data_IF_467105553026
#
_entry.id   IF_467105553026
#
_cell.length_a   1.000
_cell.length_b   1.000
_cell.length_c   1.000
_cell.angle_alpha   90.00
_cell.angle_beta   90.00
_cell.angle_gamma   90.00
#
_symmetry.space_group_name_H-M   'P 1'
#
loop_
_entity.id
_entity.type
_entity.pdbx_description
1 polymer ?
#
# COMPACT_ATOMS: atom_id res chain seq x y z
N UNK A 1 21.67 8.48 29.14
CA UNK A 1 20.59 8.26 28.28
C UNK A 1 20.84 8.25 27.07
N UNK A 2 20.85 7.80 26.28
CA UNK A 2 21.07 7.64 24.97
C UNK A 2 19.94 7.98 24.17
N UNK A 3 20.38 9.39 23.07
CA UNK A 3 18.96 9.66 22.72
C UNK A 3 18.08 8.66 21.41
N UNK A 4 18.85 7.66 20.94
CA UNK A 4 18.73 6.75 20.14
C UNK A 4 17.62 5.61 21.15
N UNK A 5 18.03 5.35 22.25
CA UNK A 5 17.68 4.47 23.25
C UNK A 5 15.92 4.99 23.53
N UNK A 6 15.39 6.45 23.93
CA UNK A 6 14.60 7.24 24.23
C UNK A 6 13.83 6.72 22.95
N UNK A 7 14.11 7.06 21.39
CA UNK A 7 13.23 7.26 20.29
C UNK A 7 12.62 6.04 20.13
N UNK A 8 13.77 4.84 19.71
CA UNK A 8 13.08 3.27 19.77
C UNK A 8 12.30 2.82 20.79
N UNK A 9 12.09 3.36 22.19
CA UNK A 9 11.22 3.27 23.46
C UNK A 9 9.94 3.78 22.94
N UNK A 10 9.69 4.93 22.46
CA UNK A 10 9.09 5.78 21.85
C UNK A 10 8.14 5.09 20.98
N UNK A 11 9.16 4.74 20.12
CA UNK A 11 8.49 3.80 18.66
C UNK A 11 7.32 2.40 19.32
N UNK A 12 8.41 1.56 20.18
CA UNK A 12 7.57 0.55 20.58
C UNK A 12 6.16 0.81 21.25
N UNK A 13 6.56 2.02 22.03
CA UNK A 13 5.37 2.57 22.76
C UNK A 13 4.27 2.79 21.64
N UNK A 14 4.60 3.54 20.63
CA UNK A 14 3.21 3.94 20.20
C UNK A 14 3.07 2.49 18.94
N UNK A 15 4.11 1.41 18.80
CA UNK A 15 3.60 0.34 18.03
C UNK A 15 2.64 -0.32 18.67
N UNK A 16 2.63 0.03 20.25
CA UNK A 16 1.80 -1.07 21.29
C UNK A 16 0.30 -0.64 21.45
N UNK A 17 0.40 0.74 21.54
CA UNK A 17 -0.95 1.19 21.10
C UNK A 17 -1.59 1.58 19.88
N UNK A 18 -0.55 1.29 18.54
CA UNK A 18 -1.21 0.75 16.82
C UNK A 18 -1.71 -0.22 16.97
N UNK A 19 -0.82 -1.19 17.56
CA UNK A 19 -1.50 -2.99 17.42
C UNK A 19 -3.16 -2.66 18.02
N UNK A 20 -3.76 -1.64 18.79
CA UNK A 20 -5.17 -1.78 19.37
C UNK A 20 -5.74 -1.16 18.80
N UNK A 21 -5.33 -0.69 17.24
CA UNK A 21 -5.47 0.85 16.39
C UNK A 21 -5.73 0.29 14.99
N UNK A 22 -5.61 -1.39 14.53
CA UNK A 22 -4.87 -1.19 13.16
C UNK A 22 -6.24 -1.66 12.26
N UNK A 23 -7.18 -1.50 12.59
CA UNK A 23 -8.59 -2.04 12.32
C UNK A 23 -9.40 -0.60 11.43
N UNK A 24 -8.33 -0.04 10.65
CA UNK A 24 -8.51 1.26 9.95
C UNK A 24 -9.13 0.18 8.48
N UNK A 25 -10.15 -0.09 8.86
CA UNK A 25 -11.09 -0.76 8.19
C UNK A 25 -11.47 0.24 6.24
N UNK A 26 -11.18 -0.12 5.60
CA UNK A 26 -11.86 0.60 4.75
C UNK A 26 -13.05 1.33 4.97
N UNK A 27 -13.94 0.44 5.92
CA UNK A 27 -15.19 1.14 6.37
C UNK A 27 -15.13 2.48 7.72
N UNK A 28 -14.12 2.35 7.62
CA UNK A 28 -13.92 4.09 8.31
C UNK A 28 -13.40 5.13 7.47
N UNK A 29 -12.96 4.74 6.01
CA UNK A 29 -12.42 5.62 5.37
C UNK A 29 -13.73 6.79 5.30
N UNK A 30 -13.14 7.86 5.39
CA UNK A 30 -14.22 8.92 5.23
C UNK A 30 -14.59 9.17 3.65
N UNK A 31 -15.82 9.72 3.49
CA UNK A 31 -16.48 9.55 2.27
C UNK A 31 -15.89 11.13 2.05
N UNK A 32 -15.38 10.99 0.50
CA UNK A 32 -14.91 12.22 0.12
C UNK A 32 -13.79 13.08 0.71
N UNK A 33 -13.06 12.10 0.80
CA UNK A 33 -11.60 12.55 1.21
C UNK A 33 -10.83 13.16 -0.19
N UNK A 34 -10.18 14.31 0.15
CA UNK A 34 -9.83 14.96 -0.93
C UNK A 34 -8.26 14.25 -1.42
N UNK A 35 -7.60 13.46 -0.60
CA UNK A 35 -6.45 12.56 -1.12
C UNK A 35 -6.57 11.48 -0.51
N UNK A 36 -6.41 10.22 -1.37
CA UNK A 36 -6.48 8.77 -0.62
C UNK A 36 -4.89 8.32 -0.99
N UNK A 37 -4.33 7.73 0.23
CA UNK A 37 -2.55 7.31 -0.28
C UNK A 37 -3.33 5.93 0.07
N UNK A 38 -2.37 5.38 -1.34
CA UNK A 38 -2.28 3.80 -1.35
C UNK A 38 -0.67 3.34 -1.06
N UNK A 39 -0.79 2.14 -0.39
CA UNK A 39 0.54 1.27 -0.28
C UNK A 39 0.13 -0.22 -0.84
N UNK A 40 0.74 -0.58 -1.78
CA UNK A 40 0.19 -1.85 -2.31
C UNK A 40 1.36 -2.93 -1.65
N UNK A 41 1.44 -4.02 -1.63
CA UNK A 41 2.80 -4.75 -1.49
C UNK A 41 3.47 -5.26 -2.89
N UNK A 42 4.73 -5.32 -2.61
CA UNK A 42 5.31 -5.61 -1.39
C UNK A 42 6.04 -4.30 -0.60
N UNK A 43 6.27 -4.06 0.67
CA UNK A 43 6.85 -3.67 1.55
C UNK A 43 6.89 -4.13 2.92
N UNK A 44 7.37 -3.94 3.74
CA UNK A 44 7.72 -4.59 4.74
C UNK A 44 6.76 -4.23 5.70
N UNK A 45 6.07 -5.44 6.34
CA UNK A 45 4.89 -5.95 6.99
C UNK A 45 5.18 -5.61 8.54
N UNK A 46 6.14 -5.00 8.95
CA UNK A 46 6.53 -5.15 10.75
C UNK A 46 6.95 -3.72 10.59
N UNK A 47 7.20 -2.87 10.04
CA UNK A 47 7.17 -1.34 9.94
C UNK A 47 5.56 -0.54 9.71
N UNK A 48 5.60 0.31 10.66
CA UNK A 48 3.96 1.18 9.79
C UNK A 48 4.81 2.61 8.66
N UNK A 49 3.71 2.10 7.50
CA UNK A 49 4.12 3.34 6.63
C UNK A 49 4.01 4.65 6.93
N UNK A 50 5.05 5.28 7.33
CA UNK A 50 5.70 6.54 8.08
C UNK A 50 5.49 7.46 6.46
N UNK A 51 6.08 6.96 5.20
CA UNK A 51 5.90 8.11 4.12
C UNK A 51 4.65 8.63 3.84
N UNK A 52 3.63 7.19 4.15
CA UNK A 52 1.91 7.90 3.38
C UNK A 52 1.45 8.92 4.48
N UNK A 53 1.95 8.15 6.05
CA UNK A 53 0.82 8.58 7.52
C UNK A 53 1.92 10.56 7.35
N UNK A 54 2.89 10.42 7.30
CA UNK A 54 3.68 12.07 7.24
C UNK A 54 3.00 12.91 6.13
N UNK A 55 2.64 12.68 4.86
CA UNK A 55 1.68 13.05 3.77
C UNK A 55 0.59 13.48 4.11
N UNK A 56 0.23 12.54 4.48
CA UNK A 56 -1.16 12.68 5.26
C UNK A 56 -1.93 13.86 5.97
N UNK A 57 -0.25 13.71 7.39
CA UNK A 57 -0.62 14.83 8.14
C UNK A 57 -0.31 16.26 7.57
N UNK A 58 0.51 16.53 6.97
CA UNK A 58 0.71 17.33 5.78
C UNK A 58 -0.21 17.70 5.16
N UNK A 59 -1.00 17.14 3.99
CA UNK A 59 -2.45 17.26 3.80
C UNK A 59 -3.37 18.14 4.55
N UNK A 60 -3.76 17.16 5.68
CA UNK A 60 -4.40 17.60 6.77
C UNK A 60 -4.14 19.24 7.42
N UNK A 61 -2.70 19.52 7.71
CA UNK A 61 -2.31 20.57 8.23
C UNK A 61 -2.36 21.38 6.90
N UNK A 62 -2.53 21.44 6.03
CA UNK A 62 -3.12 22.44 5.00
C UNK A 62 -4.63 22.60 4.81
N UNK A 63 -5.72 21.90 5.63
CA UNK A 63 -6.86 22.26 5.45
C UNK A 63 -7.39 21.34 4.31
N UNK A 64 -7.03 20.11 3.96
CA UNK A 64 -7.57 18.97 3.24
C UNK A 64 -7.38 17.64 4.42
N UNK A 65 -8.59 17.09 3.24
CA UNK A 65 -8.84 15.78 3.87
C UNK A 65 -7.95 14.65 3.50
N UNK A 66 -7.44 13.98 4.19
CA UNK A 66 -7.05 12.90 3.73
C UNK A 66 -6.93 11.32 4.06
N UNK A 67 -6.57 10.00 3.36
CA UNK A 67 -6.93 8.52 4.33
C UNK A 67 -6.24 8.10 4.14
N UNK A 68 -5.67 7.14 4.56
CA UNK A 68 -4.51 6.09 4.01
C UNK A 68 -4.75 4.94 3.95
N UNK A 69 -4.14 4.02 3.18
CA UNK A 69 -4.78 2.60 3.21
C UNK A 69 -3.82 1.56 3.02
N UNK A 70 -3.20 1.02 3.97
CA UNK A 70 -2.07 -0.32 3.82
C UNK A 70 -3.11 -1.55 2.99
N UNK A 71 -2.81 -1.32 1.86
CA UNK A 71 -3.19 -2.89 1.38
C UNK A 71 -1.96 -3.76 0.87
N UNK A 72 -0.93 -3.30 1.50
CA UNK A 72 0.41 -4.25 1.93
C UNK A 72 0.03 -5.57 2.95
N UNK A 73 -0.95 -5.01 4.03
CA UNK A 73 -0.75 -5.95 5.11
C UNK A 73 -2.00 -6.56 4.88
N UNK A 74 -2.53 -6.58 3.86
CA UNK A 74 -4.09 -7.43 3.63
C UNK A 74 -3.79 -8.43 3.10
N UNK A 75 -3.11 -8.08 1.87
CA UNK A 75 -2.45 -9.43 1.32
C UNK A 75 -1.32 -9.67 2.06
N UNK A 76 -0.33 -9.76 2.67
CA UNK A 76 0.42 -10.01 3.60
C UNK A 76 -0.52 -11.25 4.54
N UNK A 77 -1.79 -10.87 5.38
CA UNK A 77 -2.55 -11.17 6.16
C UNK A 77 -3.54 -12.76 5.51
N UNK A 78 -3.38 -12.54 3.92
CA UNK A 78 -3.99 -13.29 3.71
C UNK A 78 -3.19 -14.43 2.82
N UNK A 79 -1.84 -14.12 2.63
CA UNK A 79 -1.02 -15.00 1.90
C UNK A 79 -0.03 -15.93 2.93
N UNK A 80 -0.26 -15.94 4.26
CA UNK A 80 0.22 -16.32 4.73
C UNK A 80 0.54 -18.29 4.65
N UNK A 81 -0.38 -18.55 4.39
CA UNK A 81 -0.76 -19.50 3.88
C UNK A 81 -0.66 -20.26 2.63
N UNK A 82 -0.33 -19.15 1.57
CA UNK A 82 -0.62 -19.38 -0.01
C UNK A 82 0.76 -20.44 -0.50
N UNK A 83 1.66 -20.56 -0.09
CA UNK A 83 2.58 -21.48 -0.37
C UNK A 83 1.76 -23.13 0.26
N UNK A 84 1.78 -23.00 1.41
CA UNK A 84 1.24 -24.40 1.94
C UNK A 84 -0.48 -24.86 1.52
N UNK A 85 -0.85 -23.85 0.72
CA UNK A 85 -2.08 -24.08 0.21
C UNK A 85 -2.32 -24.50 -1.32
N UNK A 86 -0.85 -24.58 -1.84
CA UNK A 86 -0.75 -24.69 -2.94
C UNK A 86 -1.51 -23.43 -4.00
N UNK A 87 -1.26 -22.28 -3.68
CA UNK A 87 -2.15 -21.23 -4.07
C UNK A 87 -0.62 -20.60 -5.06
N UNK A 88 0.65 -20.67 -4.36
CA UNK A 88 1.74 -19.97 -4.99
C UNK A 88 2.99 -21.35 -4.34
N UNK A 89 3.91 -21.08 -4.95
CA UNK A 89 4.98 -22.40 -4.99
C UNK A 89 5.90 -21.69 -4.26
N UNK A 90 5.99 -20.41 -3.42
CA UNK A 90 6.83 -20.06 -2.84
C UNK A 90 5.85 -19.13 -1.30
N UNK A 91 6.67 -18.67 -0.20
CA UNK A 91 6.13 -17.15 0.37
C UNK A 91 6.69 -16.32 -0.55
N UNK A 92 5.17 -15.16 -0.66
CA UNK A 92 5.54 -14.33 -1.49
C UNK A 92 6.12 -13.31 -0.61
N UNK A 93 5.91 -13.46 0.87
CA UNK A 93 6.77 -11.88 1.43
C UNK A 93 8.31 -12.64 2.03
N UNK A 94 8.77 -13.43 1.64
CA UNK A 94 10.07 -14.11 1.80
C UNK A 94 11.32 -13.13 1.19
N UNK A 95 12.07 -12.53 1.75
CA UNK A 95 13.39 -11.48 1.00
C UNK A 95 13.64 -12.36 -0.36
N UNK A 96 14.11 -13.88 -0.45
CA UNK A 96 14.31 -13.84 -1.59
C UNK A 96 13.28 -13.64 -2.63
N UNK A 97 12.19 -13.27 -2.15
CA UNK A 97 10.98 -13.87 -3.33
C UNK A 97 10.30 -12.26 -3.52
N UNK A 98 11.30 -11.23 -3.43
CA UNK A 98 10.76 -9.64 -4.12
C UNK A 98 10.96 -9.71 -5.56
N UNK A 99 11.68 -10.13 -5.90
CA UNK A 99 11.51 -9.81 -7.63
C UNK A 99 10.30 -10.71 -8.07
N UNK A 100 9.88 -11.61 -7.28
CA UNK A 100 8.17 -11.76 -7.79
C UNK A 100 6.92 -10.75 -8.04
N UNK A 101 7.42 -9.46 -7.40
CA UNK A 101 6.39 -8.17 -7.20
C UNK A 101 6.77 -7.39 -8.31
N UNK A 102 8.10 -7.57 -8.93
CA UNK A 102 8.57 -6.63 -10.13
C UNK A 102 7.40 -6.80 -11.44
N UNK A 103 7.45 -5.99 -11.76
CA UNK A 103 6.41 -5.70 -13.00
C UNK A 103 6.47 -7.18 -13.83
N UNK A 104 7.24 -7.43 -14.31
CA UNK A 104 7.45 -8.39 -15.50
C UNK A 104 7.31 -10.35 -14.83
N UNK A 105 7.55 -10.43 -13.20
CA UNK A 105 7.12 -11.54 -12.61
C UNK A 105 6.02 -11.73 -11.77
N UNK A 106 5.36 -10.48 -11.64
CA UNK A 106 3.88 -10.47 -10.94
C UNK A 106 2.63 -10.70 -12.03
N UNK A 107 2.94 -10.49 -13.15
CA UNK A 107 1.82 -11.05 -13.85
C UNK A 107 1.42 -12.95 -14.01
N UNK A 108 2.43 -13.61 -13.64
CA UNK A 108 3.39 -14.81 -13.67
C UNK A 108 2.47 -15.69 -12.70
N UNK A 109 3.01 -14.71 -11.55
CA UNK A 109 2.99 -15.98 -10.22
C UNK A 109 1.56 -15.18 -9.41
N UNK A 110 1.56 -13.91 -8.93
CA UNK A 110 0.63 -12.97 -7.89
C UNK A 110 -0.40 -12.25 -8.44
N UNK A 111 -0.20 -12.31 -9.82
CA UNK A 111 -1.47 -11.31 -9.57
C UNK A 111 -2.86 -11.86 -9.80
N UNK A 112 -3.01 -13.10 -10.00
CA UNK A 112 -4.35 -13.92 -9.83
C UNK A 112 -4.89 -14.07 -8.18
N UNK A 113 -3.93 -14.83 -7.32
CA UNK A 113 -4.08 -14.46 -5.96
C UNK A 113 -4.26 -13.24 -5.40
N UNK A 114 -3.54 -12.30 -5.64
CA UNK A 114 -3.34 -10.54 -5.07
C UNK A 114 -4.89 -10.07 -5.71
N UNK A 115 -4.94 -10.01 -6.90
CA UNK A 115 -6.34 -9.37 -7.00
C UNK A 115 -7.77 -10.14 -6.39
N UNK A 116 -7.80 -11.31 -6.09
CA UNK A 116 -8.94 -11.99 -5.12
C UNK A 116 -8.90 -11.17 -3.89
N UNK A 117 -7.68 -11.14 -3.58
CA UNK A 117 -7.75 -10.50 -2.15
C UNK A 117 -8.39 -8.89 -2.52
N UNK A 118 -7.80 -8.33 -3.45
CA UNK A 118 -7.94 -6.66 -3.26
C UNK A 118 -9.08 -6.50 -4.44
N UNK A 119 -9.34 -7.16 -4.70
CA UNK A 119 -10.72 -6.50 -5.52
C UNK A 119 -12.13 -5.72 -5.00
N UNK A 120 -11.97 -6.09 -3.66
CA UNK A 120 -13.18 -5.57 -2.89
C UNK A 120 -12.67 -4.49 -2.29
N UNK A 121 -11.50 -3.76 -2.20
CA UNK A 121 -10.98 -2.66 -2.26
C UNK A 121 -11.09 -1.55 -3.43
N UNK A 122 -10.98 -1.96 -4.55
CA UNK A 122 -11.06 -1.59 -5.90
C UNK A 122 -12.73 -0.45 -5.88
N UNK A 123 -13.52 -1.81 -5.62
CA UNK A 123 -15.24 -0.97 -5.23
C UNK A 123 -15.45 0.07 -4.59
N UNK A 124 -15.13 -0.45 -3.46
CA UNK A 124 -14.96 0.46 -1.95
C UNK A 124 -14.20 1.54 -2.52
N UNK A 125 -13.10 2.09 -2.99
CA UNK A 125 -12.60 2.93 -3.80
C UNK A 125 -13.34 3.91 -4.64
N UNK A 126 -13.89 3.15 -5.52
CA UNK A 126 -14.98 3.81 -6.14
C UNK A 126 -15.72 4.26 -5.47
N UNK A 127 -16.42 3.73 -4.65
CA UNK A 127 -17.57 4.35 -4.12
C UNK A 127 -16.91 5.71 -3.00
N UNK A 128 -15.73 5.45 -2.63
CA UNK A 128 -15.44 6.88 -1.82
C UNK A 128 -14.93 7.78 -2.45
N UNK A 129 -14.88 7.54 -4.09
CA UNK A 129 -14.60 8.36 -5.49
C UNK A 129 -13.13 9.93 -5.07
N UNK A 130 -12.15 9.39 -4.13
CA UNK A 130 -11.41 10.18 -4.24
C UNK A 130 -11.14 11.45 -5.19
N UNK A 131 -10.90 12.69 -5.17
CA UNK A 131 -10.14 13.40 -6.04
C UNK A 131 -9.17 13.14 -6.04
N UNK A 132 -7.76 12.47 -5.44
CA UNK A 132 -6.45 12.38 -5.82
C UNK A 132 -6.07 10.81 -5.18
N UNK A 133 -5.12 10.08 -5.73
CA UNK A 133 -4.97 8.92 -5.54
C UNK A 133 -3.34 9.19 -5.72
N UNK A 134 -2.65 9.04 -4.17
CA UNK A 134 -1.41 8.74 -4.26
C UNK A 134 -0.87 7.33 -4.36
N UNK A 135 -0.13 6.82 -4.73
CA UNK A 135 0.89 5.63 -4.90
C UNK A 135 1.89 5.94 -4.62
N UNK A 136 2.23 5.02 -3.67
CA UNK A 136 3.89 4.46 -3.47
C UNK A 136 5.05 3.63 -3.88
N UNK A 137 5.62 4.01 -5.17
CA UNK A 137 6.37 2.91 -5.81
C UNK A 137 7.65 2.74 -5.29
N UNK A 138 8.17 1.50 -5.15
CA UNK A 138 9.46 0.90 -4.92
C UNK A 138 9.73 -0.34 -6.28
N UNK A 139 10.48 -0.61 -6.21
CA UNK A 139 11.11 -1.76 -7.15
C UNK A 139 10.36 -3.15 -6.73
N UNK A 140 10.17 -3.30 -5.55
CA UNK A 140 9.41 -4.77 -5.39
C UNK A 140 7.86 -4.29 -5.40
N UNK A 141 7.38 -3.36 -5.50
CA UNK A 141 5.51 -3.44 -5.42
C UNK A 141 5.18 -3.13 -6.79
N UNK A 142 6.12 -2.56 -7.97
CA UNK A 142 5.77 -2.26 -9.65
C UNK A 142 4.87 -2.77 -9.83
N UNK A 143 4.38 -4.17 -10.02
CA UNK A 143 3.67 -4.79 -10.42
C UNK A 143 2.41 -4.76 -10.25
N UNK A 144 2.13 -4.57 -8.87
CA UNK A 144 0.84 -4.79 -8.04
C UNK A 144 0.27 -3.18 -8.13
N UNK A 145 1.19 -2.16 -8.34
CA UNK A 145 0.70 -1.10 -8.20
C UNK A 145 0.44 -0.32 -9.63
N UNK A 146 1.20 -1.16 -11.10
CA UNK A 146 0.96 -1.05 -12.34
C UNK A 146 -0.54 -1.96 -12.64
N UNK A 147 -0.91 -2.57 -12.23
CA UNK A 147 -2.02 -3.20 -12.48
C UNK A 147 -3.27 -2.91 -11.42
N UNK A 148 -2.96 -2.41 -10.00
CA UNK A 148 -4.08 -1.57 -9.04
C UNK A 148 -4.66 -0.07 -9.90
N UNK A 149 -3.39 0.25 -10.47
CA UNK A 149 -3.65 2.00 -10.64
C UNK A 149 -4.52 1.93 -12.17
N UNK A 150 -3.85 1.13 -12.87
CA UNK A 150 -4.75 0.17 -14.36
C UNK A 150 -6.24 0.15 -14.20
N UNK A 151 -6.45 -1.05 -12.88
CA UNK A 151 -8.06 -1.00 -12.81
C UNK A 151 -8.96 0.11 -12.15
N UNK A 152 -8.25 0.76 -11.76
CA UNK A 152 -8.89 2.00 -11.43
C UNK A 152 -8.77 3.28 -11.76
N UNK A 153 -8.06 3.36 -13.21
CA UNK A 153 -7.94 4.19 -13.94
C UNK A 153 -9.46 4.16 -14.67
N UNK A 154 -9.88 2.76 -14.94
CA UNK A 154 -11.12 2.41 -15.78
C UNK A 154 -12.08 2.90 -15.25
N UNK A 155 -12.22 2.66 -13.74
CA UNK A 155 -13.68 3.22 -13.04
C UNK A 155 -13.53 4.68 -12.98
N UNK A 156 -12.46 5.21 -12.29
CA UNK A 156 -12.10 6.49 -12.29
C UNK A 156 -11.29 7.78 -13.21
N UNK A 157 -12.57 7.68 -14.27
CA UNK A 157 -11.41 8.59 -14.90
C UNK A 157 -11.10 10.04 -14.74
N UNK A 158 -11.99 10.55 -14.04
CA UNK A 158 -11.49 11.74 -13.42
C UNK A 158 -10.34 12.08 -12.42
N UNK A 159 -10.30 10.57 -11.69
CA UNK A 159 -9.46 11.07 -10.81
C UNK A 159 -7.81 11.48 -10.93
N UNK A 160 -7.41 12.56 -10.17
CA UNK A 160 -5.91 12.45 -10.50
C UNK A 160 -5.13 11.30 -9.95
N UNK A 161 -4.24 10.74 -10.81
CA UNK A 161 -3.01 9.77 -10.40
C UNK A 161 -2.05 10.61 -9.60
N UNK A 162 -1.14 10.65 -8.51
CA UNK A 162 0.16 10.61 -8.32
C UNK A 162 0.84 9.74 -8.04
N UNK A 163 1.73 9.06 -8.78
CA UNK A 163 2.98 8.45 -7.51
C UNK A 163 4.15 9.00 -7.44
N UNK A 164 4.57 8.70 -6.16
CA UNK A 164 6.03 8.80 -5.64
C UNK A 164 6.74 7.71 -5.01
N UNK A 165 7.55 7.96 -4.55
CA UNK A 165 8.88 6.89 -3.76
C UNK A 165 10.30 6.76 -4.68
N UNK A 166 10.92 5.92 -4.44
CA UNK A 166 12.39 6.29 -4.46
C UNK A 166 12.66 5.45 -6.24
N UNK A 167 11.78 5.05 -6.12
CA UNK A 167 11.90 4.14 -7.90
C UNK A 167 11.28 5.02 -9.27
N UNK A 168 11.07 6.39 -8.44
CA UNK A 168 10.46 6.89 -9.77
C UNK A 168 11.67 7.47 -10.18
N UNK A 169 12.72 7.78 -9.73
CA UNK A 169 14.27 8.33 -9.75
C UNK A 169 14.70 7.48 -11.04
N UNK A 170 14.47 6.01 -10.86
CA UNK A 170 15.10 5.54 -12.32
C UNK A 170 14.01 5.14 -13.54
N UNK A 171 12.92 5.49 -13.51
CA UNK A 171 12.03 5.63 -14.58
C UNK A 171 11.99 6.66 -15.66
N UNK A 172 12.58 8.16 -14.88
CA UNK A 172 12.57 9.61 -15.27
C UNK A 172 12.58 9.54 -17.21
N UNK A 173 13.20 8.04 -17.81
CA UNK A 173 13.80 7.96 -18.86
C UNK A 173 12.71 7.09 -20.22
N UNK A 174 11.23 6.21 -19.04
CA UNK A 174 10.77 5.35 -19.85
C UNK A 174 9.18 6.17 -19.92
N UNK A 175 9.47 7.22 -19.78
CA UNK A 175 7.68 8.39 -19.68
C UNK A 175 7.60 9.46 -21.09
#
# INVERSE_FOLDING_TARGET
MDADVLFFEEIKKHSQTIKGQTDVTIEKLERNSDVLFLLLPEWAFDLPPYNIARLSAIINEAGYTSSCLDLNIEVYNESRNWEKDGIVPFDPFNPHNLTKWELNEYPKYLKEPVSKVLEKYLDKIVELNPKIIGFTLYYCNEGPVDWFASELRKRLPDTIFICGGPNLHFRQHDI
#
